data_IF_714397978186
#
_entry.id   IF_714397978186
#
_cell.length_a   1.000
_cell.length_b   1.000
_cell.length_c   1.000
_cell.angle_alpha   90.00
_cell.angle_beta   90.00
_cell.angle_gamma   90.00
#
_symmetry.space_group_name_H-M   'P 1'
#
loop_
_entity.id
_entity.type
_entity.pdbx_description
1 polymer ?
#
# COMPACT_ATOMS: atom_id res chain seq x y z
N UNK A 1 -15.05 -3.05 20.95
CA UNK A 1 -14.89 -3.66 20.10
C UNK A 1 -15.65 -4.76 19.47
N UNK A 2 -16.05 -4.79 18.09
CA UNK A 2 -17.03 -6.04 17.12
C UNK A 2 -17.02 -7.12 17.56
N UNK A 3 -17.54 -8.19 17.44
CA UNK A 3 -16.85 -9.69 17.39
C UNK A 3 -16.25 -9.70 16.31
N UNK A 4 -15.34 -10.91 16.73
CA UNK A 4 -13.86 -11.06 15.56
C UNK A 4 -12.50 -10.21 15.91
N UNK A 5 -12.76 -9.22 16.58
CA UNK A 5 -11.35 -7.91 16.31
C UNK A 5 -10.59 -8.74 17.44
N UNK A 6 -9.31 -9.32 16.71
CA UNK A 6 -8.29 -9.26 18.02
C UNK A 6 -7.04 -8.71 18.11
N UNK A 7 -7.48 -7.59 18.06
CA UNK A 7 -6.25 -6.04 18.32
C UNK A 7 -6.94 -4.97 17.89
N UNK A 8 -6.51 -4.18 18.68
CA UNK A 8 -6.24 -2.93 19.13
C UNK A 8 -5.93 -2.57 17.42
N UNK A 9 -6.37 -1.90 16.34
CA UNK A 9 -5.94 -1.31 15.75
C UNK A 9 -5.29 0.04 15.23
N UNK A 10 -4.58 0.46 14.88
CA UNK A 10 -3.90 1.97 14.79
C UNK A 10 -2.98 1.89 13.26
N UNK A 11 -3.37 3.85 13.38
CA UNK A 11 -2.46 3.91 12.36
C UNK A 11 -1.39 5.55 12.89
N UNK A 12 -0.21 5.48 12.31
CA UNK A 12 0.46 6.76 12.88
C UNK A 12 0.56 7.82 11.57
N UNK A 13 0.66 8.75 11.55
CA UNK A 13 0.83 9.55 10.70
C UNK A 13 1.22 10.88 10.95
N UNK A 14 1.36 12.14 10.06
CA UNK A 14 1.59 13.30 9.80
C UNK A 14 0.19 14.30 10.08
N UNK A 15 -0.23 13.82 9.78
CA UNK A 15 -2.31 14.85 10.44
C UNK A 15 -3.17 13.45 9.88
N UNK A 16 -4.12 14.02 10.80
CA UNK A 16 -5.67 13.11 11.08
C UNK A 16 -6.37 13.03 9.87
N UNK A 17 -6.16 13.79 8.58
CA UNK A 17 -6.75 14.10 7.37
C UNK A 17 -5.80 12.66 6.52
N UNK A 18 -4.18 12.63 6.33
CA UNK A 18 -3.58 11.86 5.66
C UNK A 18 -4.21 10.34 6.24
N UNK A 19 -4.64 10.43 7.56
CA UNK A 19 -4.48 9.10 8.13
C UNK A 19 -5.98 8.75 7.86
N UNK A 20 -6.94 9.49 7.70
CA UNK A 20 -7.82 9.44 7.26
C UNK A 20 -8.63 8.63 5.77
N UNK A 21 -7.62 9.36 5.00
CA UNK A 21 -7.42 9.23 3.62
C UNK A 21 -6.63 8.05 3.35
N UNK A 22 -5.63 7.86 4.11
CA UNK A 22 -5.08 6.28 3.94
C UNK A 22 -5.96 5.54 2.83
N UNK A 23 -5.39 4.55 2.21
CA UNK A 23 -5.84 3.25 1.52
C UNK A 23 -5.59 2.29 2.43
N UNK A 24 -4.91 2.04 3.55
CA UNK A 24 -5.14 1.31 4.88
C UNK A 24 -6.10 1.49 5.82
N UNK A 25 -6.67 2.09 5.82
CA UNK A 25 -8.12 2.16 6.65
C UNK A 25 -9.54 1.65 5.62
N UNK A 26 -9.79 1.71 4.40
CA UNK A 26 -10.44 1.01 3.86
C UNK A 26 -11.52 0.23 3.91
N UNK A 27 -10.63 -1.22 4.12
CA UNK A 27 -11.18 -2.64 4.80
C UNK A 27 -11.76 -2.30 5.81
N UNK A 28 -11.19 -1.75 6.64
CA UNK A 28 -11.96 -1.08 8.35
C UNK A 28 -12.86 -0.44 8.53
N UNK A 29 -12.85 0.44 7.32
CA UNK A 29 -14.38 1.24 7.35
C UNK A 29 -15.34 0.40 6.76
N UNK A 30 -15.31 -0.48 5.71
CA UNK A 30 -16.16 -1.20 4.74
C UNK A 30 -16.46 -2.05 6.32
N UNK A 31 -15.62 -2.54 7.17
CA UNK A 31 -16.16 -3.82 7.50
C UNK A 31 -16.73 -3.54 9.56
N UNK A 32 -16.78 -2.42 9.25
CA UNK A 32 -16.84 -1.51 10.75
C UNK A 32 -16.07 -1.55 11.89
N UNK A 33 -14.56 -1.99 11.57
CA UNK A 33 -13.98 -2.08 12.33
C UNK A 33 -12.95 -0.58 12.67
N UNK A 34 -12.96 -0.02 13.60
CA UNK A 34 -12.11 0.90 14.34
C UNK A 34 -10.70 0.63 14.38
N UNK A 35 -10.08 1.93 13.76
CA UNK A 35 -8.70 2.04 13.95
C UNK A 35 -8.27 3.37 15.05
N UNK A 36 -7.50 3.39 15.64
CA UNK A 36 -6.96 4.41 16.33
C UNK A 36 -5.72 5.80 15.58
N UNK A 37 -6.59 7.29 15.04
CA UNK A 37 -5.61 7.74 14.55
C UNK A 37 -4.38 8.21 15.13
N UNK A 38 -3.21 8.18 15.29
CA UNK A 38 -1.85 8.57 15.90
C UNK A 38 -1.68 9.82 15.46
N UNK A 39 -0.95 10.88 15.53
CA UNK A 39 -0.90 11.61 14.36
C UNK A 39 0.22 13.02 15.78
N UNK A 40 0.52 12.85 16.94
CA UNK A 40 1.27 13.08 18.02
C UNK A 40 2.91 12.24 17.47
N UNK A 41 3.95 13.36 17.44
CA UNK A 41 5.39 12.46 16.83
C UNK A 41 5.80 11.30 17.73
N UNK A 42 4.90 11.51 19.60
CA UNK A 42 5.34 10.48 20.56
C UNK A 42 4.90 9.42 20.10
N UNK A 43 3.83 9.00 19.31
CA UNK A 43 2.93 8.16 19.04
C UNK A 43 3.72 6.92 18.62
N UNK A 44 5.03 7.74 17.29
CA UNK A 44 5.69 6.75 16.93
C UNK A 44 6.83 5.66 18.17
N UNK A 45 6.90 6.02 19.47
CA UNK A 45 7.57 5.55 20.03
C UNK A 45 6.80 4.54 21.00
N UNK A 46 6.00 4.94 21.78
CA UNK A 46 5.19 4.41 22.26
C UNK A 46 4.50 3.21 21.54
N UNK A 47 3.64 3.53 20.02
CA UNK A 47 2.77 2.45 19.78
C UNK A 47 4.01 1.73 19.36
N UNK A 48 4.91 1.54 18.71
CA UNK A 48 6.10 0.49 18.92
C UNK A 48 6.68 -0.38 20.18
N UNK A 49 6.10 -0.37 21.37
CA UNK A 49 6.48 -1.16 21.82
C UNK A 49 5.38 -1.93 22.03
N UNK A 50 5.55 -3.52 22.71
CA UNK A 50 4.68 -4.29 22.67
C UNK A 50 3.91 -4.15 23.97
N UNK A 51 2.93 -3.34 24.06
CA UNK A 51 1.63 -2.81 24.60
C UNK A 51 0.49 -3.96 24.74
N UNK A 52 -0.02 -4.33 25.75
CA UNK A 52 -1.10 -4.48 25.99
C UNK A 52 -2.09 -4.16 26.78
N UNK A 53 -3.66 -3.65 26.56
CA UNK A 53 -4.51 -3.08 27.05
C UNK A 53 -5.66 -4.20 27.14
N UNK A 54 -6.25 -4.25 28.75
CA UNK A 54 -6.90 -5.63 28.40
C UNK A 54 -7.10 -6.47 27.48
N UNK A 55 -5.82 -7.09 27.75
CA UNK A 55 -5.22 -8.62 27.13
C UNK A 55 -4.94 -8.58 25.55
N UNK A 56 -5.17 -7.39 24.75
CA UNK A 56 -5.35 -7.05 24.01
C UNK A 56 -3.94 -6.18 23.37
N UNK A 57 -3.52 -6.55 22.11
CA UNK A 57 -2.25 -5.90 21.55
C UNK A 57 -2.26 -4.55 20.55
N UNK A 58 -1.81 -3.98 20.51
CA UNK A 58 -1.82 -2.96 19.33
C UNK A 58 -1.46 -3.76 17.99
N UNK A 59 -1.98 -3.01 17.11
CA UNK A 59 -1.74 -3.41 15.39
C UNK A 59 -1.11 -2.39 14.49
N UNK A 60 -0.07 -2.31 13.90
CA UNK A 60 -0.49 -0.86 12.67
C UNK A 60 -1.46 -1.87 11.60
N UNK A 61 -2.32 -1.29 10.84
CA UNK A 61 -2.68 -1.18 9.90
C UNK A 61 -2.18 -0.58 8.06
N UNK A 62 -1.01 -0.15 8.36
CA UNK A 62 0.44 0.34 7.54
C UNK A 62 1.38 -1.16 7.51
N UNK A 63 1.08 -2.01 8.20
CA UNK A 63 2.48 -3.38 8.27
C UNK A 63 1.70 -4.73 8.36
N UNK A 64 2.88 -5.19 8.15
CA UNK A 64 2.55 -6.26 8.34
C UNK A 64 1.32 -7.53 7.19
N UNK A 65 1.06 -8.54 7.52
CA UNK A 65 -0.02 -8.74 6.93
C UNK A 65 -1.72 -8.73 8.31
N UNK A 66 -2.59 -8.43 7.63
CA UNK A 66 -4.01 -8.46 8.22
C UNK A 66 -4.85 -8.94 8.17
N UNK A 67 -5.31 -10.07 8.86
CA UNK A 67 -6.23 -11.08 9.46
C UNK A 67 -7.61 -10.38 9.18
N UNK A 68 -8.69 -9.66 8.40
CA UNK A 68 -9.45 -8.86 8.48
C UNK A 68 -10.86 -9.49 8.54
N UNK A 69 -10.86 -11.05 8.06
CA UNK A 69 -11.74 -11.61 7.66
C UNK A 69 -12.29 -12.53 8.60
N UNK A 70 -13.53 -12.63 8.63
CA UNK A 70 -14.82 -13.25 9.59
C UNK A 70 -14.49 -15.08 9.18
N UNK A 71 -14.32 -15.98 10.42
CA UNK A 71 -13.86 -17.72 10.07
C UNK A 71 -14.84 -18.31 9.04
N UNK A 72 -16.14 -17.80 8.77
CA UNK A 72 -17.31 -17.46 7.67
C UNK A 72 -16.71 -17.48 6.02
N UNK A 73 -16.14 -16.50 6.32
CA UNK A 73 -15.85 -15.74 4.90
C UNK A 73 -14.17 -16.18 4.31
N UNK A 74 -13.15 -16.70 4.96
CA UNK A 74 -12.47 -16.98 4.77
C UNK A 74 -12.00 -18.04 3.67
N UNK A 75 -12.48 -19.19 3.39
CA UNK A 75 -12.63 -19.82 2.41
C UNK A 75 -12.84 -19.94 0.99
N UNK A 76 -13.77 -18.67 1.41
CA UNK A 76 -14.43 -18.29 -0.17
C UNK A 76 -13.47 -17.40 -0.56
N UNK A 77 -13.28 -16.17 0.15
CA UNK A 77 -11.99 -15.25 -0.28
C UNK A 77 -10.59 -15.81 -0.13
N UNK A 78 -9.97 -16.55 0.49
CA UNK A 78 -9.05 -17.27 0.22
C UNK A 78 -8.66 -18.14 -1.26
N UNK A 79 -9.85 -19.04 -1.62
CA UNK A 79 -9.94 -19.49 -2.63
C UNK A 79 -10.19 -18.58 -3.48
N UNK A 80 -10.83 -17.61 -3.61
CA UNK A 80 -10.61 -16.37 -4.85
C UNK A 80 -9.40 -15.88 -5.04
N UNK A 81 -8.66 -15.55 -3.66
CA UNK A 81 -7.81 -14.66 -3.65
C UNK A 81 -6.73 -15.53 -4.74
N UNK A 82 -6.75 -17.21 -4.27
CA UNK A 82 -5.68 -17.79 -4.76
C UNK A 82 -5.95 -17.67 -6.29
N UNK A 83 -6.64 -18.07 -6.88
CA UNK A 83 -7.06 -17.67 -8.66
C UNK A 83 -6.53 -16.49 -8.82
N UNK A 84 -6.91 -15.24 -8.30
CA UNK A 84 -6.70 -14.30 -8.17
C UNK A 84 -4.85 -13.95 -8.45
N UNK A 85 -4.24 -14.67 -7.46
CA UNK A 85 -2.51 -14.42 -7.54
C UNK A 85 -1.97 -14.80 -8.53
N UNK A 86 -2.63 -16.32 -8.80
CA UNK A 86 -1.78 -17.30 -10.33
C UNK A 86 -2.41 -16.30 -10.98
N UNK A 87 -3.20 -15.58 -11.56
CA UNK A 87 -3.80 -15.26 -13.12
C UNK A 87 -2.71 -13.73 -13.00
N UNK A 88 -2.53 -13.33 -11.78
CA UNK A 88 -2.14 -12.03 -11.98
C UNK A 88 -0.34 -12.05 -11.04
N UNK A 89 -0.02 -13.38 -11.73
CA UNK A 89 1.33 -13.75 -10.92
C UNK A 89 2.61 -13.12 -11.81
N UNK A 90 2.13 -13.00 -13.38
CA UNK A 90 3.23 -12.39 -13.95
C UNK A 90 3.21 -11.47 -14.05
N UNK A 91 2.34 -10.42 -13.88
CA UNK A 91 2.40 -9.06 -13.82
C UNK A 91 2.97 -8.91 -12.33
N UNK A 92 2.29 -9.53 -11.12
CA UNK A 92 3.46 -9.04 -9.48
C UNK A 92 4.95 -9.30 -9.99
N UNK A 93 5.52 -10.13 -10.60
CA UNK A 93 6.58 -10.37 -10.78
C UNK A 93 7.49 -9.01 -11.56
N UNK A 94 6.32 -8.91 -12.66
CA UNK A 94 6.82 -7.69 -14.28
C UNK A 94 7.22 -6.60 -13.01
N UNK A 95 5.67 -6.31 -12.26
CA UNK A 95 5.98 -5.03 -11.53
C UNK A 95 7.21 -5.08 -10.33
N UNK A 96 7.12 -6.35 -9.81
CA UNK A 96 8.20 -6.15 -8.71
C UNK A 96 9.97 -5.95 -9.51
N UNK A 97 10.41 -6.64 -10.63
CA UNK A 97 11.19 -6.31 -11.51
C UNK A 97 11.45 -4.88 -11.80
N UNK A 98 10.22 -3.73 -12.53
CA UNK A 98 10.35 -3.02 -12.76
C UNK A 98 10.60 -1.93 -11.94
N UNK A 99 10.12 -2.05 -10.66
CA UNK A 99 10.18 -1.28 -9.53
C UNK A 99 11.30 -2.29 -7.91
N UNK A 100 12.50 -2.78 -8.61
CA UNK A 100 12.98 -3.31 -7.52
C UNK A 100 14.13 -2.27 -6.77
N UNK A 101 14.46 -1.04 -7.21
CA UNK A 101 14.95 -0.25 -6.45
C UNK A 101 13.95 0.22 -5.63
N UNK A 102 12.50 0.52 -5.42
CA UNK A 102 12.01 0.69 -4.94
C UNK A 102 11.05 -0.08 -3.38
N UNK A 103 10.88 -1.80 -4.29
CA UNK A 103 10.00 -1.87 -3.42
C UNK A 103 10.38 -3.56 -2.80
N UNK A 104 10.67 -4.13 -1.83
CA UNK A 104 11.06 -5.82 -1.86
C UNK A 104 10.32 -6.33 -2.07
N UNK A 105 8.84 -6.33 -2.26
CA UNK A 105 7.85 -7.84 -2.64
C UNK A 105 5.90 -6.78 -3.77
N UNK A 106 5.65 -7.76 -4.43
CA UNK A 106 4.70 -6.73 -4.72
C UNK A 106 3.75 -7.98 -4.86
N UNK A 107 2.64 -7.97 -4.26
CA UNK A 107 1.89 -8.82 -3.43
C UNK A 107 0.50 -8.26 -4.17
N UNK A 108 -1.02 -9.38 -4.09
CA UNK A 108 -2.29 -9.00 -4.07
C UNK A 108 -3.24 -8.18 -2.45
N UNK A 109 -3.13 -7.18 -2.50
CA UNK A 109 -4.05 -6.92 -1.15
C UNK A 109 -5.33 -7.31 -0.42
N UNK A 110 -4.86 -7.33 1.03
CA UNK A 110 -6.34 -7.70 1.62
C UNK A 110 -7.27 -6.58 2.34
N UNK A 111 -6.56 -5.51 1.94
CA UNK A 111 -7.18 -4.92 2.81
C UNK A 111 -7.53 -2.90 2.05
N UNK A 112 -7.48 -3.14 0.33
CA UNK A 112 -7.71 -2.63 0.04
C UNK A 112 -9.17 -2.79 -1.25
N UNK A 113 -9.57 -1.94 -1.03
CA UNK A 113 -11.46 -1.93 -1.25
C UNK A 113 -11.85 -1.12 -3.03
N UNK A 114 -11.07 0.04 -3.13
CA UNK A 114 -11.11 1.50 -3.79
C UNK A 114 -10.02 1.76 -4.56
N UNK A 115 -9.00 2.08 -3.83
CA UNK A 115 -7.55 2.67 -3.99
C UNK A 115 -7.02 1.39 -4.51
N UNK A 116 -5.99 1.30 -6.44
CA UNK A 116 -4.95 0.65 -6.82
C UNK A 116 -4.03 -0.67 -5.96
N UNK A 117 -3.80 0.64 -5.37
CA UNK A 117 -2.64 -0.09 -4.17
C UNK A 117 -2.40 1.12 -2.86
N UNK A 118 -1.19 0.38 -2.37
CA UNK A 118 -0.98 0.86 -0.89
C UNK A 118 1.04 0.29 -0.65
N UNK A 119 1.32 1.14 0.25
CA UNK A 119 2.51 0.36 0.69
C UNK A 119 2.91 0.20 1.89
N UNK A 120 3.28 -1.63 2.12
CA UNK A 120 3.04 -1.77 3.64
C UNK A 120 4.63 -2.22 3.96
N UNK A 121 4.85 -1.77 5.26
CA UNK A 121 5.81 -2.05 5.93
C UNK A 121 5.91 -3.55 6.71
N UNK A 122 6.85 -4.42 7.05
CA UNK A 122 6.82 -5.55 7.68
C UNK A 122 6.24 -5.26 9.34
N UNK A 123 5.82 -5.89 10.11
CA UNK A 123 5.68 -6.17 11.21
C UNK A 123 6.79 -4.76 12.19
N UNK A 124 8.51 -5.19 11.90
CA UNK A 124 9.02 -4.96 12.92
C UNK A 124 9.74 -3.47 11.64
N UNK A 125 9.30 -3.14 10.68
CA UNK A 125 9.83 -1.82 9.93
C UNK A 125 9.40 -0.49 10.47
N UNK A 126 10.56 0.24 10.45
CA UNK A 126 9.76 1.63 11.06
C UNK A 126 8.96 2.10 9.72
N UNK A 127 7.93 3.51 10.83
CA UNK A 127 6.77 3.80 9.52
C UNK A 127 7.68 4.83 8.71
N UNK A 128 6.63 5.25 7.80
CA UNK A 128 7.56 6.44 6.91
C UNK A 128 7.41 7.82 7.63
N UNK A 129 6.40 7.70 8.53
CA UNK A 129 6.29 9.09 9.99
C UNK A 129 7.85 9.19 10.75
N UNK A 130 7.84 7.92 11.43
CA UNK A 130 9.22 7.95 11.99
C UNK A 130 10.17 8.10 10.99
N UNK A 131 10.62 7.45 9.80
CA UNK A 131 11.51 7.69 9.16
C UNK A 131 12.03 9.83 8.59
N UNK A 132 10.39 9.96 8.43
CA UNK A 132 10.57 11.64 8.37
C UNK A 132 11.15 11.96 9.65
N UNK A 133 10.51 11.65 10.96
CA UNK A 133 11.23 12.39 12.00
C UNK A 133 12.52 12.76 12.36
N UNK A 134 13.15 11.44 12.04
CA UNK A 134 14.35 10.83 12.01
C UNK A 134 15.61 11.66 11.15
N UNK A 135 15.19 11.87 9.99
CA UNK A 135 16.05 12.38 9.25
C UNK A 135 15.60 13.91 9.32
N UNK A 136 14.43 14.44 9.62
CA UNK A 136 14.70 15.76 10.14
C UNK A 136 15.38 15.94 11.39
N UNK A 137 15.53 15.50 12.31
CA UNK A 137 16.66 15.47 13.68
C UNK A 137 18.07 15.20 13.26
N UNK A 138 18.22 15.03 11.77
CA UNK A 138 19.59 14.67 11.29
C UNK A 138 19.85 13.72 11.46
N UNK A 139 18.96 12.22 12.51
CA UNK A 139 19.34 10.80 12.40
C UNK A 139 19.42 10.29 11.16
N UNK A 140 20.22 9.00 11.02
CA UNK A 140 20.33 8.26 9.58
C UNK A 140 19.48 7.55 10.28
N UNK A 141 18.11 7.42 9.24
CA UNK A 141 16.84 6.50 9.29
C UNK A 141 17.30 4.92 8.15
N UNK A 142 17.27 3.77 8.67
CA UNK A 142 17.34 2.76 7.73
C UNK A 142 16.58 2.88 6.70
N UNK A 143 16.90 2.16 5.44
CA UNK A 143 16.14 2.60 4.36
C UNK A 143 15.81 0.86 4.48
N UNK A 144 14.41 0.88 4.04
CA UNK A 144 13.26 0.22 3.96
C UNK A 144 12.52 -0.17 3.03
N UNK A 145 12.81 -0.63 1.91
CA UNK A 145 11.67 -1.06 0.92
C UNK A 145 10.84 -1.86 1.42
N UNK A 146 9.66 -1.22 0.93
CA UNK A 146 8.77 -1.55 1.56
C UNK A 146 7.67 -3.06 0.66
N UNK A 147 6.35 -3.38 0.91
CA UNK A 147 5.80 -4.10 0.24
C UNK A 147 4.84 -3.15 -0.61
N UNK A 148 4.37 -3.48 -1.98
CA UNK A 148 3.36 -3.08 -3.05
C UNK A 148 2.47 -3.66 -2.52
N UNK A 149 1.68 -3.66 -1.89
CA UNK A 149 0.00 -4.44 -2.12
C UNK A 149 -0.86 -3.77 -3.17
N UNK A 150 -0.95 -4.22 -4.26
CA UNK A 150 -1.77 -3.94 -5.31
C UNK A 150 -3.60 -4.46 -4.91
N UNK A 151 -4.68 -3.54 -5.51
CA UNK A 151 -6.08 -4.44 -5.67
C UNK A 151 -6.32 -4.98 -6.96
N UNK A 152 -6.42 -6.33 -6.72
CA UNK A 152 -6.84 -7.41 -7.74
C UNK A 152 -7.87 -7.04 -9.02
N UNK A 153 -8.94 -6.25 -7.95
CA UNK A 153 -10.35 -5.67 -8.56
C UNK A 153 -10.36 -4.25 -8.68
N UNK A 154 -8.89 -3.73 -8.89
CA UNK A 154 -9.19 -1.99 -9.24
C UNK A 154 -8.99 -2.04 -10.97
N UNK A 155 -9.73 -1.42 -11.66
CA UNK A 155 -9.80 -1.35 -13.52
C UNK A 155 -8.51 -1.10 -13.32
N UNK A 156 -7.32 -0.16 -13.05
CA UNK A 156 -6.18 -0.19 -13.03
C UNK A 156 -5.17 -1.51 -13.26
N UNK A 157 -5.57 -2.54 -12.49
CA UNK A 157 -4.59 -3.40 -12.15
C UNK A 157 -4.81 -4.13 -13.42
N UNK A 158 -6.35 -4.58 -13.70
CA UNK A 158 -6.83 -5.21 -14.93
C UNK A 158 -5.86 -4.22 -15.82
N UNK A 159 -6.46 -3.50 -16.37
CA UNK A 159 -5.89 -2.70 -17.35
C UNK A 159 -3.92 -3.60 -17.85
N UNK A 160 -3.54 -3.19 -16.38
CA UNK A 160 -2.23 -3.54 -16.37
C UNK A 160 -1.67 -4.47 -16.59
N UNK A 161 -2.57 -5.77 -16.21
CA UNK A 161 -2.30 -7.24 -16.65
C UNK A 161 -2.69 -7.31 -17.84
N UNK A 162 -3.90 -6.78 -18.69
CA UNK A 162 -4.05 -6.79 -20.11
C UNK A 162 -3.03 -5.57 -20.77
N UNK A 163 -2.46 -5.08 -20.35
CA UNK A 163 -1.05 -4.88 -21.28
C UNK A 163 -0.22 -5.60 -21.14
N UNK A 164 0.26 -5.94 -20.21
CA UNK A 164 1.13 -7.25 -19.82
C UNK A 164 0.93 -8.42 -20.71
N UNK A 165 -0.06 -8.93 -20.95
CA UNK A 165 -0.84 -9.84 -21.02
C UNK A 165 -0.57 -9.90 -22.93
N UNK A 166 -0.51 -8.32 -23.41
CA UNK A 166 -0.12 -8.41 -24.70
C UNK A 166 1.20 -7.82 -25.41
N UNK A 167 1.84 -7.39 -24.41
CA UNK A 167 3.57 -7.11 -24.53
C UNK A 167 3.99 -6.95 -23.05
N UNK A 168 4.38 -7.77 -22.43
CA UNK A 168 5.32 -7.91 -21.25
C UNK A 168 6.25 -7.25 -21.36
N UNK A 169 6.96 -6.86 -22.51
CA UNK A 169 8.34 -6.13 -22.72
C UNK A 169 7.63 -4.64 -23.23
N UNK A 170 6.16 -4.39 -23.31
CA UNK A 170 5.99 -2.75 -23.33
C UNK A 170 6.45 -1.86 -22.23
N UNK A 171 7.36 -1.06 -22.83
CA UNK A 171 8.02 0.67 -22.43
C UNK A 171 6.86 0.78 -21.31
N UNK A 172 5.50 1.01 -21.55
CA UNK A 172 4.62 1.41 -20.56
C UNK A 172 4.48 0.69 -19.22
N UNK A 173 4.88 -0.41 -19.56
CA UNK A 173 4.73 -0.75 -18.19
C UNK A 173 5.82 -0.45 -16.68
N UNK A 174 6.80 -0.03 -17.06
CA UNK A 174 7.89 0.64 -16.58
C UNK A 174 6.83 1.87 -15.55
N UNK A 175 6.48 2.61 -16.94
CA UNK A 175 5.93 3.92 -16.13
C UNK A 175 5.17 3.96 -15.73
N UNK A 176 3.74 2.96 -16.03
CA UNK A 176 2.68 2.59 -15.09
C UNK A 176 3.07 2.00 -13.94
N UNK A 177 4.15 1.29 -13.51
CA UNK A 177 4.80 0.78 -12.33
C UNK A 177 4.77 2.08 -11.23
N UNK A 178 5.55 3.01 -11.74
CA UNK A 178 6.74 4.02 -11.25
C UNK A 178 5.24 5.11 -10.88
N UNK A 179 4.12 5.56 -11.66
CA UNK A 179 2.99 5.84 -11.34
C UNK A 179 2.07 5.24 -10.25
N UNK A 180 2.00 4.17 -10.03
CA UNK A 180 1.04 2.96 -9.35
C UNK A 180 2.00 3.40 -8.09
N UNK A 181 3.51 3.32 -7.74
CA UNK A 181 4.25 3.05 -6.69
C UNK A 181 3.60 4.56 -6.29
N UNK A 182 4.19 5.50 -6.95
CA UNK A 182 4.01 7.13 -6.79
C UNK A 182 2.70 7.35 -6.44
N UNK A 183 1.65 6.96 -7.14
CA UNK A 183 0.56 7.23 -6.15
C UNK A 183 0.35 6.66 -4.80
N UNK A 184 0.79 5.23 -4.82
CA UNK A 184 0.19 4.45 -3.62
C UNK A 184 0.94 5.35 -2.10
N UNK A 185 2.27 6.09 -2.59
CA UNK A 185 3.04 6.93 -1.64
C UNK A 185 2.09 8.55 -1.43
N UNK A 186 1.92 8.85 -2.45
CA UNK A 186 0.86 9.83 -2.24
C UNK A 186 -0.79 9.88 -1.35
N UNK A 187 -0.80 8.61 -1.58
CA UNK A 187 -2.25 7.97 -0.89
C UNK A 187 -2.27 8.16 0.58
N UNK A 188 -1.14 7.73 0.96
CA UNK A 188 -0.33 7.67 2.46
C UNK A 188 -0.09 9.24 2.78
N UNK A 189 0.30 10.40 2.65
CA UNK A 189 0.52 11.59 2.28
C UNK A 189 1.92 11.40 2.42
N UNK A 190 2.62 10.29 1.73
CA UNK A 190 3.73 10.42 1.37
C UNK A 190 4.25 11.56 0.30
N UNK A 191 6.01 11.69 0.04
CA UNK A 191 6.04 12.25 -1.11
C UNK A 191 6.72 11.56 -1.86
N UNK A 192 6.67 11.31 -3.57
CA UNK A 192 7.47 10.50 -4.26
C UNK A 192 9.03 10.64 -4.42
N UNK A 193 10.09 9.68 -4.41
CA UNK A 193 11.33 10.32 -4.28
C UNK A 193 11.91 11.40 -5.44
N UNK A 194 11.38 11.38 -6.53
CA UNK A 194 11.61 11.95 -7.22
C UNK A 194 10.24 12.52 -8.16
N UNK A 195 9.77 13.33 -7.25
CA UNK A 195 8.68 14.60 -7.94
C UNK A 195 8.60 15.03 -8.84
N UNK A 196 9.53 15.49 -9.60
CA UNK A 196 9.84 15.98 -10.97
C UNK A 196 9.67 14.57 -11.95
N UNK A 197 10.56 13.91 -11.80
CA UNK A 197 10.18 12.48 -12.46
C UNK A 197 8.82 11.66 -12.92
N UNK A 198 8.09 11.93 -11.27
CA UNK A 198 6.65 11.67 -11.40
C UNK A 198 5.62 12.47 -12.32
N UNK A 199 6.05 13.85 -12.24
CA UNK A 199 5.12 14.43 -12.55
C UNK A 199 5.27 14.62 -14.07
N UNK A 200 6.66 14.24 -14.76
CA UNK A 200 6.93 14.17 -16.20
C UNK A 200 6.11 13.10 -16.93
N UNK A 201 6.39 11.55 -16.19
CA UNK A 201 5.58 10.47 -16.44
C UNK A 201 4.25 10.93 -16.28
N UNK A 202 3.51 11.58 -15.54
CA UNK A 202 2.07 11.63 -15.42
C UNK A 202 1.62 12.50 -16.72
N UNK A 203 2.20 14.05 -17.01
CA UNK A 203 2.13 14.50 -17.88
C UNK A 203 2.38 13.76 -19.59
N UNK A 204 2.68 13.38 -19.67
CA UNK A 204 3.69 12.15 -20.57
C UNK A 204 2.39 11.24 -21.12
N UNK A 205 1.67 10.55 -20.22
CA UNK A 205 0.78 9.66 -20.18
C UNK A 205 -0.58 9.93 -20.58
N UNK A 206 -0.49 11.25 -19.67
CA UNK A 206 -2.16 12.43 -20.13
C UNK A 206 -2.22 12.47 -21.47
N UNK A 207 -0.97 13.25 -22.10
CA UNK A 207 -1.08 13.50 -23.50
C UNK A 207 -0.60 12.35 -24.52
N UNK A 208 -0.68 11.02 -24.22
CA UNK A 208 -0.73 9.73 -25.26
C UNK A 208 -2.08 9.78 -25.07
N UNK A 209 -2.48 9.66 -23.62
CA UNK A 209 -4.05 9.27 -23.51
C UNK A 209 -5.52 10.76 -24.60
N UNK A 210 -4.83 11.71 -24.18
CA UNK A 210 -5.42 12.78 -25.16
C UNK A 210 -5.40 12.50 -26.89
N UNK A 211 -4.17 11.89 -27.18
CA UNK A 211 -3.53 11.80 -28.68
C UNK A 211 -3.23 9.80 -28.94
N UNK A 212 -4.35 9.34 -28.98
CA UNK A 212 -4.12 7.59 -28.93
C UNK A 212 -3.50 7.25 -30.18
N UNK A 213 -3.25 8.13 -31.51
CA UNK A 213 -2.94 8.15 -32.83
C UNK A 213 -1.53 8.77 -33.24
N UNK A 214 -0.80 9.34 -31.70
CA UNK A 214 0.18 9.88 -32.36
C UNK A 214 1.80 9.50 -31.95
N UNK A 215 2.16 7.94 -32.50
CA UNK A 215 3.39 7.08 -32.04
C UNK A 215 3.54 6.95 -33.50
#
# INVERSE_FOLDING_TARGET
MPEGQKAIYFMTGQSREAIEHSPHLEAFKTRGFEALLLTDPVDELWAAAPLLYKEKGFQSIAKGDLDLETDDEKKQAEEQRAKQAESLKSLTECLKAKLEKHVKEVRLSKRLTASPACLVGDEMDISPFLEKLLKAAGQGAPETKRILEINPDHPIVQSLQALHDRNAADPLLGDYAELLYGQAILAEGGQPPDSHAFSRKLADLMQRAMNPGGA
#
